data_IF_688778364189
#
_entry.id   IF_688778364189
#
_cell.length_a   1.000
_cell.length_b   1.000
_cell.length_c   1.000
_cell.angle_alpha   90.00
_cell.angle_beta   90.00
_cell.angle_gamma   90.00
#
_symmetry.space_group_name_H-M   'P 1'
#
loop_
_entity.id
_entity.type
_entity.pdbx_description
1 polymer ?
#
# COMPACT_ATOMS: atom_id res chain seq x y z
N UNK A 1 0.94 -9.39 4.85
CA UNK A 1 -0.12 -9.10 5.15
C UNK A 1 -1.22 -7.94 4.66
N UNK A 2 -0.26 -6.94 5.71
CA UNK A 2 -0.64 -5.31 5.33
C UNK A 2 -0.31 -4.86 3.92
N UNK A 3 0.98 -5.00 3.35
CA UNK A 3 1.28 -4.56 2.04
C UNK A 3 1.17 -5.05 0.76
N UNK A 4 -0.05 -6.58 1.44
CA UNK A 4 -1.04 -7.03 0.47
C UNK A 4 -2.05 -6.65 0.15
N UNK A 5 -2.43 -5.97 1.00
CA UNK A 5 -3.34 -4.82 0.74
C UNK A 5 -3.65 -3.94 -0.13
N UNK A 6 -2.43 -3.13 0.11
CA UNK A 6 -1.99 -2.02 -0.50
C UNK A 6 -1.46 -2.81 -2.17
N UNK A 7 -1.53 -3.59 -2.36
CA UNK A 7 -0.93 -3.97 -3.66
C UNK A 7 -2.44 -3.95 -4.45
N UNK A 8 -3.15 -4.64 -3.44
CA UNK A 8 -4.45 -4.92 -4.23
C UNK A 8 -6.07 -3.39 -4.00
N UNK A 9 -5.49 -2.10 -3.33
CA UNK A 9 -6.17 -1.24 -3.44
C UNK A 9 -5.93 -0.47 -4.32
N UNK A 10 -4.31 -0.47 -4.91
CA UNK A 10 -3.57 0.75 -5.61
C UNK A 10 -3.73 -0.31 -6.91
N UNK A 11 -4.12 -1.19 -7.54
CA UNK A 11 -3.81 -2.05 -8.68
C UNK A 11 -5.32 -1.98 -9.53
N UNK A 12 -5.25 -1.64 -10.96
CA UNK A 12 -6.35 -1.92 -11.67
C UNK A 12 -6.79 -3.82 -12.17
N UNK A 13 -5.91 -4.38 -11.36
CA UNK A 13 -5.64 -5.98 -11.59
C UNK A 13 -6.83 -6.45 -10.37
N UNK A 14 -7.87 -5.76 -9.94
CA UNK A 14 -8.76 -5.87 -9.24
C UNK A 14 -10.00 -6.91 -9.91
N UNK A 15 -10.05 -6.35 -11.20
CA UNK A 15 -10.88 -7.48 -12.38
C UNK A 15 -10.54 -8.76 -12.94
N UNK A 16 -8.83 -9.13 -12.80
CA UNK A 16 -8.18 -10.04 -13.47
C UNK A 16 -8.05 -11.07 -12.71
N UNK A 17 -8.16 -10.71 -10.93
CA UNK A 17 -7.75 -12.35 -10.00
C UNK A 17 -8.40 -12.50 -9.10
N UNK A 18 -9.31 -14.10 -9.13
CA UNK A 18 -9.95 -15.20 -8.40
C UNK A 18 -10.16 -14.54 -6.85
N UNK A 19 -9.83 -13.52 -6.65
CA UNK A 19 -9.80 -12.41 -5.36
C UNK A 19 -10.95 -12.33 -4.81
N UNK A 20 -11.84 -12.00 -4.98
CA UNK A 20 -13.05 -11.19 -4.96
C UNK A 20 -13.70 -11.58 -3.46
N UNK A 21 -13.31 -13.24 -2.92
CA UNK A 21 -13.96 -13.51 -1.67
C UNK A 21 -12.71 -13.12 -0.32
N UNK A 22 -11.44 -13.32 -0.76
CA UNK A 22 -10.75 -13.50 0.81
C UNK A 22 -10.23 -12.01 0.75
N UNK A 23 -10.05 -11.28 0.07
CA UNK A 23 -9.70 -10.23 -0.03
C UNK A 23 -10.10 -8.76 0.53
N UNK A 24 -11.71 -8.85 0.30
CA UNK A 24 -12.93 -8.46 0.92
C UNK A 24 -12.63 -8.33 2.86
N UNK A 25 -13.21 -9.87 2.96
CA UNK A 25 -12.96 -10.03 4.76
C UNK A 25 -12.04 -9.35 5.40
N UNK A 26 -10.40 -10.02 4.94
CA UNK A 26 -9.39 -9.33 5.17
C UNK A 26 -9.18 -8.46 5.33
N UNK A 27 -9.11 -7.55 4.12
CA UNK A 27 -8.81 -6.32 3.99
C UNK A 27 -10.05 -5.48 5.05
N UNK A 28 -11.34 -5.69 5.40
CA UNK A 28 -12.33 -5.37 6.00
C UNK A 28 -11.85 -5.47 7.73
N UNK A 29 -11.02 -6.62 8.17
CA UNK A 29 -10.53 -6.82 9.56
C UNK A 29 -9.81 -5.75 9.74
N UNK A 30 -8.31 -5.78 8.79
CA UNK A 30 -7.46 -5.06 9.29
C UNK A 30 -7.03 -3.47 8.81
N UNK A 31 -8.15 -2.96 7.98
CA UNK A 31 -8.83 -1.77 7.87
C UNK A 31 -9.58 -0.95 9.20
N UNK A 32 -10.82 -2.21 9.48
CA UNK A 32 -11.22 -2.10 11.28
C UNK A 32 -10.61 -1.68 12.16
N UNK A 33 -9.32 -2.81 12.36
CA UNK A 33 -8.53 -2.68 13.30
C UNK A 33 -7.66 -0.99 13.21
N UNK A 34 -7.14 -0.87 12.56
CA UNK A 34 -6.40 0.59 12.21
C UNK A 34 -7.81 1.69 12.55
N UNK A 35 -9.20 1.51 12.31
CA UNK A 35 -10.26 2.46 12.44
C UNK A 35 -10.31 2.41 14.43
N UNK A 36 -9.96 1.49 14.96
CA UNK A 36 -9.75 0.80 16.23
C UNK A 36 -8.77 1.59 17.41
N UNK A 37 -7.59 2.28 16.44
CA UNK A 37 -6.83 2.75 17.25
C UNK A 37 -6.70 4.41 17.41
N UNK A 38 -5.88 4.91 17.91
CA UNK A 38 -5.68 6.27 17.94
C UNK A 38 -4.98 6.76 16.94
N UNK A 39 -5.38 8.18 16.23
CA UNK A 39 -4.16 8.39 15.17
C UNK A 39 -3.13 8.73 15.43
N UNK A 40 -2.16 8.53 16.82
CA UNK A 40 -1.35 8.43 17.15
C UNK A 40 -0.49 6.88 16.31
N UNK A 41 -1.29 6.41 16.97
CA UNK A 41 -0.75 4.58 16.60
C UNK A 41 -1.12 4.28 15.69
N UNK A 42 -2.14 4.40 14.80
CA UNK A 42 -2.20 4.58 13.20
C UNK A 42 -1.20 5.10 12.63
N UNK A 43 -0.84 6.34 12.78
CA UNK A 43 1.10 7.36 12.43
C UNK A 43 1.95 6.05 12.84
N UNK A 44 1.92 5.43 14.12
CA UNK A 44 3.45 4.68 14.37
C UNK A 44 3.09 3.24 13.35
N UNK A 45 2.19 2.86 13.36
CA UNK A 45 1.76 1.25 12.62
C UNK A 45 2.18 1.81 11.40
N UNK A 46 1.73 2.78 10.66
CA UNK A 46 2.04 3.20 9.08
C UNK A 46 3.42 3.92 8.75
N UNK A 47 4.14 4.39 9.83
CA UNK A 47 5.83 4.54 9.53
C UNK A 47 6.11 2.93 9.49
N UNK A 48 6.11 2.09 10.60
CA UNK A 48 6.82 1.28 10.84
C UNK A 48 6.52 -0.17 9.32
N UNK A 49 4.97 0.62 8.68
CA UNK A 49 5.50 -0.25 7.44
C UNK A 49 5.91 0.23 6.70
N UNK A 50 5.92 1.47 6.54
CA UNK A 50 6.57 2.26 5.12
C UNK A 50 8.12 2.03 5.31
N UNK A 51 8.84 1.76 6.97
CA UNK A 51 10.30 1.95 7.09
C UNK A 51 10.49 0.00 6.25
N UNK A 52 9.42 -0.47 6.52
CA UNK A 52 9.84 -2.15 5.97
C UNK A 52 9.74 -1.97 4.76
N UNK A 53 8.98 -0.96 4.21
CA UNK A 53 9.41 -0.90 2.45
C UNK A 53 10.53 -0.29 1.90
N UNK A 54 11.05 1.02 2.74
CA UNK A 54 12.06 2.02 2.70
C UNK A 54 13.41 1.58 2.50
N UNK A 55 13.72 0.09 1.99
CA UNK A 55 14.69 -0.31 1.81
C UNK A 55 16.20 0.14 1.36
N UNK A 56 15.83 1.80 0.99
CA UNK A 56 17.06 3.08 0.91
C UNK A 56 17.26 3.79 1.80
N UNK A 57 16.11 3.69 2.96
CA UNK A 57 16.34 4.97 4.10
C UNK A 57 16.22 6.19 3.49
N UNK A 58 15.63 6.71 2.58
CA UNK A 58 15.77 8.14 1.65
C UNK A 58 14.61 8.86 2.49
N UNK A 59 13.39 7.99 3.03
CA UNK A 59 11.98 8.53 3.58
C UNK A 59 11.05 8.66 2.48
N UNK A 60 11.31 7.73 1.49
CA UNK A 60 10.76 7.71 0.24
C UNK A 60 10.52 5.81 -0.70
N UNK A 61 9.72 5.70 -1.08
CA UNK A 61 9.77 4.95 -2.12
C UNK A 61 9.29 4.89 -3.34
N UNK A 62 10.56 4.24 -4.22
CA UNK A 62 10.70 4.26 -5.80
C UNK A 62 9.56 3.12 -6.52
N UNK A 63 9.33 3.30 -7.32
CA UNK A 63 8.87 2.32 -8.20
C UNK A 63 9.26 0.92 -7.96
N UNK A 64 10.55 0.66 -7.53
CA UNK A 64 11.48 -0.80 -7.70
C UNK A 64 11.39 -1.34 -6.64
N UNK A 65 11.43 -0.32 -5.39
CA UNK A 65 11.30 -0.55 -3.85
C UNK A 65 9.38 -1.12 -3.35
N UNK A 66 8.65 -0.33 -3.82
CA UNK A 66 7.08 -0.34 -3.87
C UNK A 66 7.11 -1.83 -5.10
N UNK A 67 7.74 -1.90 -6.16
CA UNK A 67 7.03 -3.25 -6.63
C UNK A 67 7.75 -4.00 -5.88
N UNK A 68 8.75 -4.49 -5.23
CA UNK A 68 9.80 -5.44 -4.84
C UNK A 68 8.84 -5.73 -3.27
N UNK A 69 8.48 -4.61 -2.55
CA UNK A 69 7.60 -4.90 -1.67
C UNK A 69 5.90 -5.32 -1.58
N UNK A 70 5.22 -5.20 -2.80
CA UNK A 70 4.31 -5.86 -3.09
C UNK A 70 4.21 -7.16 -3.49
N UNK A 71 5.58 -7.53 -4.40
CA UNK A 71 5.80 -8.75 -4.75
C UNK A 71 6.10 -9.17 -3.67
N UNK A 72 6.98 -9.31 -2.32
CA UNK A 72 7.25 -9.68 -1.42
C UNK A 72 6.25 -10.27 -0.33
N UNK A 73 4.98 -9.12 -0.38
CA UNK A 73 4.09 -9.33 0.66
C UNK A 73 2.52 -10.12 -0.61
N UNK A 74 2.71 -10.55 -1.60
CA UNK A 74 1.37 -10.83 -2.24
C UNK A 74 1.98 -12.15 -3.08
N UNK A 75 3.01 -12.01 -2.98
CA UNK A 75 3.81 -13.39 -3.24
C UNK A 75 3.07 -13.69 -4.85
N UNK A 76 2.70 -12.53 -5.43
CA UNK A 76 2.66 -12.57 -6.90
C UNK A 76 3.99 -11.73 -7.80
N UNK A 77 3.72 -12.51 -8.92
CA UNK A 77 4.93 -11.52 -9.78
C UNK A 77 3.83 -10.25 -10.68
N UNK A 78 4.67 -9.17 -10.04
CA UNK A 78 3.79 -7.64 -10.43
C UNK A 78 5.04 -7.28 -11.62
N UNK A 79 4.37 -6.58 -12.31
CA UNK A 79 5.17 -6.24 -13.26
C UNK A 79 5.68 -4.90 -13.22
N UNK A 80 6.88 -4.09 -13.61
CA UNK A 80 7.26 -2.72 -13.06
C UNK A 80 5.81 -1.58 -13.96
N UNK A 81 5.81 -2.01 -14.82
CA UNK A 81 4.33 -1.09 -15.80
C UNK A 81 3.53 -1.36 -13.96
N UNK A 82 2.85 -2.77 -14.05
CA UNK A 82 1.73 -2.36 -12.98
C UNK A 82 1.84 -1.85 -11.42
N UNK A 83 3.65 -1.86 -11.25
CA UNK A 83 3.85 -1.32 -10.37
C UNK A 83 4.05 0.28 -10.21
N UNK A 84 4.67 1.05 -11.26
CA UNK A 84 4.69 2.05 -11.93
C UNK A 84 2.99 3.07 -12.10
N UNK A 85 1.90 2.28 -12.77
CA UNK A 85 0.27 2.59 -12.47
C UNK A 85 0.16 2.95 -11.11
N UNK A 86 0.61 1.96 -9.97
CA UNK A 86 0.04 1.89 -9.37
C UNK A 86 0.68 3.08 -8.10
N UNK A 87 1.89 3.23 -8.20
CA UNK A 87 2.32 3.94 -7.55
C UNK A 87 1.73 5.70 -7.88
N UNK A 88 1.49 5.76 -9.59
CA UNK A 88 0.94 7.23 -9.92
C UNK A 88 0.15 7.29 -9.69
N UNK A 89 -1.32 6.86 -8.60
CA UNK A 89 -2.03 6.36 -8.16
C UNK A 89 -2.59 6.84 -7.04
N UNK A 90 -0.90 7.16 -6.54
CA UNK A 90 -0.73 7.83 -4.90
C UNK A 90 0.18 8.40 -4.73
N UNK A 91 1.06 8.83 -5.77
CA UNK A 91 2.13 9.71 -6.29
C UNK A 91 1.30 11.01 -6.48
N UNK A 92 1.22 12.09 -6.14
CA UNK A 92 -0.21 13.60 -6.00
C UNK A 92 0.83 14.75 -6.44
N UNK A 93 2.35 14.51 -5.95
CA UNK A 93 3.08 15.47 -6.98
C UNK A 93 3.33 14.62 -8.16
N UNK A 94 3.84 13.96 -8.02
CA UNK A 94 4.30 13.53 -9.25
C UNK A 94 5.77 13.20 -9.61
N UNK A 95 6.40 13.35 -8.28
CA UNK A 95 8.00 12.97 -7.96
C UNK A 95 8.50 11.83 -8.54
N UNK A 96 7.77 10.39 -8.56
CA UNK A 96 7.90 9.19 -9.38
C UNK A 96 8.51 8.38 -7.66
N UNK A 97 8.26 8.95 -6.90
CA UNK A 97 8.29 8.32 -5.63
C UNK A 97 6.94 8.30 -4.93
N UNK A 98 6.94 7.30 -3.29
CA UNK A 98 6.00 7.67 -3.03
C UNK A 98 6.28 8.08 -1.65
N UNK A 99 6.38 9.73 -1.19
CA UNK A 99 6.76 9.63 0.38
C UNK A 99 5.56 9.43 1.46
N UNK A 100 5.91 9.26 2.24
CA UNK A 100 5.08 8.76 3.79
C UNK A 100 3.68 9.65 3.99
N UNK A 101 3.70 11.09 3.62
CA UNK A 101 2.61 11.88 3.40
C UNK A 101 1.81 11.27 2.89
N UNK A 102 1.97 10.87 1.34
CA UNK A 102 1.02 10.47 0.27
C UNK A 102 0.77 8.60 0.69
N UNK A 103 1.74 8.31 1.16
CA UNK A 103 1.36 6.51 2.16
C UNK A 103 0.28 7.04 3.11
N UNK A 104 0.46 8.05 3.95
CA UNK A 104 -0.56 8.09 4.95
C UNK A 104 -2.10 8.98 4.20
N UNK A 105 -2.06 9.54 3.29
CA UNK A 105 -3.42 9.94 2.43
C UNK A 105 -4.22 8.94 2.01
N UNK A 106 -3.27 8.19 0.98
CA UNK A 106 -3.87 6.93 0.39
C UNK A 106 -4.47 5.56 1.69
N UNK A 107 -3.71 5.63 2.89
CA UNK A 107 -4.38 4.70 3.96
C UNK A 107 -5.64 5.89 4.64
N UNK A 108 -5.57 6.93 4.61
CA UNK A 108 -6.56 7.59 4.93
C UNK A 108 -8.05 7.36 4.49
N UNK A 109 -8.02 7.79 3.15
CA UNK A 109 -8.77 7.35 2.25
C UNK A 109 -9.74 6.12 2.04
N UNK A 110 -8.55 4.94 2.74
CA UNK A 110 -8.75 3.70 2.02
C UNK A 110 -9.92 3.09 4.02
N UNK A 111 -9.15 4.15 4.59
CA UNK A 111 -10.08 3.85 6.64
C UNK A 111 -11.33 4.70 6.44
N UNK A 112 -11.39 5.90 5.35
CA UNK A 112 -12.36 6.83 5.72
C UNK A 112 -13.74 6.01 4.63
N UNK A 113 -13.21 5.46 3.55
CA UNK A 113 -14.32 4.77 2.59
C UNK A 113 -14.34 3.40 2.88
#
# INVERSE_FOLDING_TARGET
MFLYVMALLLSPIRNRVRIRLLQREFFTVEANYLKTLSPQEQTIRLRGLFDRMDLSGEGRLDAIAFQSAIQAASGERITMDDATRMLKSVDTDGDGSLSFYEFCQAMNDVIIH
#
